data_IF_273402266279
#
_entry.id   IF_273402266279
#
_cell.length_a   1.000
_cell.length_b   1.000
_cell.length_c   1.000
_cell.angle_alpha   90.00
_cell.angle_beta   90.00
_cell.angle_gamma   90.00
#
_symmetry.space_group_name_H-M   'P 1'
#
loop_
_entity.id
_entity.type
_entity.pdbx_description
1 polymer ?
#
# COMPACT_ATOMS: atom_id res chain seq x y z
N UNK A 1 8.84 33.02 42.04
CA UNK A 1 8.73 34.53 41.23
C UNK A 1 7.87 34.09 40.28
N UNK A 2 6.51 34.40 40.71
CA UNK A 2 5.04 34.45 39.45
C UNK A 2 5.44 35.25 38.07
N UNK A 3 5.70 34.35 37.45
CA UNK A 3 6.35 35.34 35.57
C UNK A 3 4.93 35.25 35.60
N UNK A 4 4.21 36.84 35.75
CA UNK A 4 3.12 37.44 34.91
C UNK A 4 3.18 37.09 33.68
N UNK A 5 2.36 36.13 32.77
CA UNK A 5 2.48 35.59 31.43
C UNK A 5 2.23 36.37 30.76
N UNK A 6 3.05 36.51 30.18
CA UNK A 6 2.70 37.86 29.32
C UNK A 6 2.02 37.75 28.27
N UNK A 7 0.86 38.69 28.05
CA UNK A 7 -0.12 38.39 27.27
C UNK A 7 0.49 38.58 25.63
N UNK A 8 1.11 37.36 24.98
CA UNK A 8 1.41 37.35 23.32
C UNK A 8 0.27 37.44 22.39
N UNK A 9 -0.72 37.45 23.20
CA UNK A 9 -2.53 37.25 22.57
C UNK A 9 -1.95 38.50 21.09
N UNK A 10 -2.67 38.80 20.10
CA UNK A 10 -2.47 39.71 18.80
C UNK A 10 -1.57 39.65 18.62
N UNK A 11 0.50 39.39 19.05
CA UNK A 11 1.53 39.60 18.68
C UNK A 11 1.54 38.22 17.18
N UNK A 12 2.24 38.63 16.31
CA UNK A 12 2.86 38.32 15.08
C UNK A 12 4.10 37.56 15.29
N UNK A 13 4.51 36.43 15.29
CA UNK A 13 5.69 35.32 15.72
C UNK A 13 6.26 34.79 14.13
N UNK A 14 6.51 35.30 13.10
CA UNK A 14 7.06 35.02 11.24
C UNK A 14 5.63 35.03 11.03
N UNK A 15 5.19 34.01 10.87
CA UNK A 15 3.93 33.92 10.00
C UNK A 15 2.37 33.90 10.87
N UNK A 16 2.68 33.35 12.18
CA UNK A 16 1.84 33.09 13.06
C UNK A 16 1.27 34.24 13.46
N UNK A 17 -0.04 34.50 14.02
CA UNK A 17 -0.49 35.47 14.88
C UNK A 17 -0.97 34.74 16.10
N UNK A 18 -1.14 34.80 16.84
CA UNK A 18 -1.37 34.10 18.47
C UNK A 18 -2.60 34.73 18.75
N UNK A 19 -3.93 34.18 18.33
CA UNK A 19 -5.29 34.77 18.77
C UNK A 19 -6.01 33.90 19.90
N UNK A 20 -5.78 32.98 20.54
CA UNK A 20 -5.98 32.09 21.59
C UNK A 20 -5.00 31.77 22.78
N UNK A 21 -5.26 31.97 23.99
CA UNK A 21 -4.50 31.16 24.82
C UNK A 21 -4.95 29.60 26.00
N UNK A 22 -4.50 28.73 25.79
CA UNK A 22 -4.92 27.32 26.46
C UNK A 22 -3.67 26.97 26.84
N UNK A 23 -3.87 27.26 28.24
CA UNK A 23 -2.77 26.93 29.23
C UNK A 23 -1.37 27.59 29.12
N UNK A 24 -0.30 26.17 28.88
CA UNK A 24 1.28 27.19 28.22
C UNK A 24 1.23 26.71 26.64
N UNK A 25 0.08 26.38 26.22
CA UNK A 25 -0.18 26.85 24.43
C UNK A 25 -1.31 28.29 24.46
N UNK A 26 -0.94 28.23 23.03
CA UNK A 26 -1.18 29.26 22.40
C UNK A 26 -1.88 28.63 20.42
N UNK A 27 -3.51 29.03 20.30
CA UNK A 27 -3.44 28.90 19.15
C UNK A 27 -3.27 30.52 18.20
N UNK A 28 -2.56 29.19 17.18
CA UNK A 28 -1.87 30.54 16.34
C UNK A 28 -2.60 30.31 14.63
N UNK A 29 -3.30 31.26 14.63
CA UNK A 29 -3.05 31.86 13.15
C UNK A 29 -2.22 31.72 11.64
N UNK A 30 -2.04 30.73 10.90
CA UNK A 30 -1.45 31.12 9.57
C UNK A 30 -1.41 32.51 8.53
N UNK A 31 -0.71 33.12 8.11
CA UNK A 31 -0.58 34.26 7.18
C UNK A 31 -1.18 32.99 6.12
N UNK A 32 -0.68 32.07 5.70
CA UNK A 32 -0.69 30.93 4.61
C UNK A 32 -2.48 30.84 4.42
N UNK A 33 -3.29 30.69 5.41
CA UNK A 33 -4.61 30.15 5.67
C UNK A 33 -4.58 28.65 5.78
N UNK A 34 -4.33 28.17 6.51
CA UNK A 34 -4.30 27.20 6.87
C UNK A 34 -4.80 26.82 8.56
N UNK A 35 -5.31 25.76 8.92
CA UNK A 35 -6.32 25.45 10.04
C UNK A 35 -5.12 26.03 11.21
N UNK A 36 -5.58 26.38 12.03
CA UNK A 36 -4.93 27.21 12.96
C UNK A 36 -4.13 26.02 14.13
N UNK A 37 -2.87 26.79 14.50
CA UNK A 37 -2.06 25.56 14.68
C UNK A 37 -1.66 26.07 16.34
N UNK A 38 -1.97 24.79 16.97
CA UNK A 38 -1.75 25.04 18.55
C UNK A 38 0.06 25.15 18.96
N UNK A 39 0.95 25.89 19.48
CA UNK A 39 2.12 26.49 19.84
C UNK A 39 2.13 26.22 21.31
N UNK A 40 3.67 25.92 21.81
CA UNK A 40 3.69 26.27 23.15
C UNK A 40 4.56 27.30 23.17
N UNK A 41 3.63 28.15 24.40
CA UNK A 41 4.20 29.85 24.60
C UNK A 41 5.64 30.09 24.60
N UNK A 42 6.73 29.33 25.07
CA UNK A 42 8.31 29.04 24.89
C UNK A 42 8.79 29.46 23.63
N UNK A 43 8.04 28.47 22.56
CA UNK A 43 8.61 28.23 21.89
C UNK A 43 7.97 29.40 20.30
N UNK A 44 7.29 29.97 20.61
CA UNK A 44 6.94 31.38 20.00
C UNK A 44 7.80 32.25 20.40
N UNK A 45 8.00 32.30 21.99
CA UNK A 45 8.67 33.89 22.20
C UNK A 45 10.47 33.24 22.19
N UNK A 46 10.59 32.09 21.92
CA UNK A 46 12.08 31.79 21.80
C UNK A 46 12.48 31.62 20.01
N UNK A 47 11.19 31.77 19.23
CA UNK A 47 11.32 32.21 17.47
C UNK A 47 11.42 30.89 16.79
N UNK A 48 11.23 29.79 17.46
CA UNK A 48 11.43 28.60 16.81
C UNK A 48 10.17 28.03 16.00
N UNK A 49 9.22 28.63 16.65
CA UNK A 49 7.77 28.18 15.66
C UNK A 49 7.81 29.70 15.37
N UNK A 50 7.93 29.81 13.77
CA UNK A 50 7.37 30.80 12.70
C UNK A 50 5.97 31.15 11.78
N UNK A 51 6.06 29.61 11.81
CA UNK A 51 4.84 28.80 10.58
C UNK A 51 4.18 27.58 11.08
N UNK A 52 3.32 27.63 10.57
CA UNK A 52 2.05 26.03 10.71
C UNK A 52 2.91 25.13 10.04
N UNK A 53 4.05 25.43 9.06
CA UNK A 53 4.61 24.19 8.04
C UNK A 53 4.76 24.73 6.98
N UNK A 54 3.89 25.55 6.23
CA UNK A 54 4.46 26.21 5.25
C UNK A 54 5.41 26.96 4.61
N UNK A 55 6.09 27.12 5.78
CA UNK A 55 7.71 28.28 5.46
C UNK A 55 8.60 26.87 5.12
N UNK A 56 8.63 26.08 5.70
CA UNK A 56 9.31 24.38 5.58
C UNK A 56 9.18 23.65 4.33
N UNK A 57 7.71 23.88 3.67
CA UNK A 57 7.17 23.25 2.19
C UNK A 57 7.49 23.62 1.58
N UNK A 58 7.79 25.31 1.22
CA UNK A 58 8.25 26.70 0.80
C UNK A 58 9.51 26.39 0.08
N UNK A 59 10.55 26.26 1.61
CA UNK A 59 11.54 26.35 0.94
C UNK A 59 12.21 24.75 0.64
N UNK A 60 11.56 23.91 0.87
CA UNK A 60 11.41 21.84 0.03
C UNK A 60 11.21 22.82 -1.20
N UNK A 61 10.09 23.01 -1.51
CA UNK A 61 9.86 23.50 -2.66
C UNK A 61 10.52 23.90 -3.91
N UNK A 62 11.13 25.09 -3.37
CA UNK A 62 12.06 25.89 -4.00
C UNK A 62 13.75 25.20 -3.87
N UNK A 63 14.05 24.68 -3.13
CA UNK A 63 15.38 23.63 -2.91
C UNK A 63 15.19 22.31 -4.13
N UNK A 64 14.04 21.94 -4.28
CA UNK A 64 13.44 20.75 -4.97
C UNK A 64 13.69 21.44 -6.56
N UNK A 65 13.06 22.52 -6.27
CA UNK A 65 12.50 23.87 -7.74
C UNK A 65 14.54 24.33 -8.26
N UNK A 66 15.34 24.58 -7.06
CA UNK A 66 16.82 24.95 -7.50
C UNK A 66 17.60 23.69 -8.19
N UNK A 67 16.98 22.35 -7.52
CA UNK A 67 18.14 21.10 -7.58
C UNK A 67 17.86 20.67 -8.95
N UNK A 68 15.77 20.41 -9.46
CA UNK A 68 16.13 20.26 -10.70
C UNK A 68 16.50 21.54 -11.72
N UNK A 69 17.03 22.23 -11.77
CA UNK A 69 17.12 23.49 -12.45
C UNK A 69 19.03 23.64 -12.50
N UNK A 70 20.13 22.34 -11.33
CA UNK A 70 20.98 22.67 -11.17
C UNK A 70 21.60 21.54 -10.96
N UNK A 71 20.82 20.26 -10.92
CA UNK A 71 21.46 18.79 -11.00
C UNK A 71 21.04 18.04 -11.83
N UNK A 72 21.80 17.58 -12.73
CA UNK A 72 21.47 17.05 -14.20
C UNK A 72 20.97 15.41 -12.93
N UNK A 73 19.92 15.13 -14.16
CA UNK A 73 19.40 13.65 -13.13
C UNK A 73 19.44 12.89 -13.16
N UNK A 74 20.01 12.78 -11.61
CA UNK A 74 20.89 11.71 -10.57
C UNK A 74 20.70 10.05 -11.90
N UNK A 75 21.72 9.89 -12.34
CA UNK A 75 21.69 8.43 -13.36
C UNK A 75 20.87 7.30 -12.85
N UNK A 76 20.34 7.23 -11.52
CA UNK A 76 19.21 6.50 -11.14
C UNK A 76 17.70 6.99 -11.44
N UNK A 77 17.50 7.73 -11.52
CA UNK A 77 16.52 8.57 -12.04
C UNK A 77 16.62 8.81 -14.10
N UNK A 78 17.29 8.41 -14.50
CA UNK A 78 17.32 8.08 -16.13
C UNK A 78 16.62 7.00 -16.67
N UNK A 79 16.58 6.17 -16.20
CA UNK A 79 15.66 4.93 -16.79
C UNK A 79 14.31 5.26 -16.20
N UNK A 80 14.16 5.87 -15.26
CA UNK A 80 12.54 6.09 -14.95
C UNK A 80 11.97 7.01 -15.83
N UNK A 81 13.04 7.89 -15.70
CA UNK A 81 12.55 9.17 -16.33
C UNK A 81 12.27 8.66 -18.15
N UNK A 82 12.89 7.95 -18.80
CA UNK A 82 12.91 7.09 -19.96
C UNK A 82 11.35 6.09 -19.95
N UNK A 83 11.64 5.05 -19.17
CA UNK A 83 10.36 4.57 -19.29
C UNK A 83 9.04 5.50 -18.85
N UNK A 84 8.86 6.35 -18.35
CA UNK A 84 8.13 7.30 -18.29
C UNK A 84 7.78 8.01 -19.24
N UNK A 85 8.95 7.92 -19.89
CA UNK A 85 8.69 8.79 -21.28
C UNK A 85 7.69 8.23 -22.23
N UNK A 86 8.11 6.89 -22.68
CA UNK A 86 7.35 6.17 -23.66
C UNK A 86 5.88 6.04 -23.14
N UNK A 87 5.24 5.94 -21.71
CA UNK A 87 4.23 6.15 -20.93
C UNK A 87 3.46 7.57 -21.59
N UNK A 88 4.18 8.47 -21.34
CA UNK A 88 3.52 10.18 -21.41
C UNK A 88 3.17 9.76 -22.87
N UNK A 89 4.48 9.21 -24.28
CA UNK A 89 3.93 9.59 -25.44
C UNK A 89 2.70 8.86 -25.92
N UNK A 90 2.56 7.88 -25.15
CA UNK A 90 1.40 6.70 -25.53
C UNK A 90 0.04 6.83 -24.75
N UNK A 91 0.25 7.64 -23.77
CA UNK A 91 -0.59 8.54 -23.33
C UNK A 91 -1.67 9.56 -24.24
N UNK A 92 -0.78 10.65 -24.73
CA UNK A 92 -1.23 10.85 -25.58
C UNK A 92 -1.68 10.58 -26.95
N UNK A 93 -1.35 9.76 -27.67
CA UNK A 93 -1.92 8.62 -28.66
C UNK A 93 -3.40 8.23 -28.62
N UNK A 94 -3.28 8.03 -27.05
CA UNK A 94 -4.50 7.21 -26.76
C UNK A 94 -5.62 7.94 -26.79
N UNK A 95 -5.71 8.97 -26.32
CA UNK A 95 -6.79 10.36 -25.86
C UNK A 95 -5.99 11.89 -25.19
N UNK A 96 -7.47 12.48 -24.86
CA UNK A 96 -7.19 14.16 -24.51
C UNK A 96 -6.36 13.59 -23.07
N UNK A 97 -5.33 14.36 -23.06
CA UNK A 97 -4.56 14.71 -21.69
C UNK A 97 -4.91 16.09 -21.23
N UNK A 98 -5.12 16.29 -20.10
CA UNK A 98 -5.71 17.38 -19.47
C UNK A 98 -4.29 18.50 -19.82
N UNK A 99 -4.79 20.07 -19.60
CA UNK A 99 -3.83 21.29 -19.76
C UNK A 99 -2.25 20.42 -18.84
N UNK A 100 -2.98 20.34 -17.32
CA UNK A 100 -2.00 20.35 -15.84
C UNK A 100 -0.72 19.13 -16.85
N UNK A 101 -1.03 17.64 -17.82
CA UNK A 101 -0.23 16.78 -18.01
C UNK A 101 0.62 17.27 -19.53
N UNK A 102 0.33 18.47 -20.10
CA UNK A 102 0.94 19.21 -20.75
C UNK A 102 2.53 18.66 -21.06
N UNK A 103 3.31 19.19 -19.83
CA UNK A 103 4.59 19.29 -19.42
C UNK A 103 5.01 17.63 -19.22
N UNK A 104 6.18 17.08 -20.11
CA UNK A 104 6.53 16.21 -19.19
C UNK A 104 6.90 16.00 -18.02
N UNK A 105 7.57 16.98 -17.75
CA UNK A 105 8.09 17.12 -15.94
C UNK A 105 7.00 17.06 -14.98
N UNK A 106 5.59 17.84 -15.10
CA UNK A 106 4.44 17.74 -14.22
C UNK A 106 4.02 16.44 -14.27
N UNK A 107 3.91 15.69 -15.63
CA UNK A 107 2.98 14.27 -15.35
C UNK A 107 4.22 13.68 -14.76
N UNK A 108 5.63 13.67 -14.75
CA UNK A 108 6.48 12.84 -14.24
C UNK A 108 6.85 13.50 -12.63
N UNK A 109 6.58 14.73 -12.34
CA UNK A 109 6.30 15.43 -10.58
C UNK A 109 5.30 14.44 -10.25
N UNK A 110 3.93 14.15 -10.42
CA UNK A 110 2.64 13.60 -9.72
C UNK A 110 3.22 11.75 -10.05
N UNK A 111 3.44 11.18 -11.16
CA UNK A 111 3.35 9.41 -11.51
C UNK A 111 4.44 8.86 -10.89
N UNK A 112 5.59 10.02 -11.05
CA UNK A 112 6.89 9.23 -10.73
C UNK A 112 7.12 8.41 -9.41
N UNK A 113 6.03 9.00 -8.16
CA UNK A 113 5.91 8.56 -6.88
C UNK A 113 5.76 7.42 -6.70
N UNK A 114 4.66 7.00 -7.28
CA UNK A 114 3.98 5.90 -7.70
C UNK A 114 4.28 4.63 -8.69
N UNK A 115 5.04 4.93 -9.93
CA UNK A 115 5.51 3.93 -10.44
C UNK A 115 6.35 2.72 -10.26
N UNK A 116 6.10 1.86 -10.72
CA UNK A 116 6.67 0.35 -10.51
C UNK A 116 6.77 -0.43 -12.08
N UNK A 117 8.01 -0.79 -12.43
CA UNK A 117 8.76 -1.21 -13.52
C UNK A 117 7.37 -2.20 -14.19
N UNK A 118 7.09 -1.91 -15.13
CA UNK A 118 6.07 -3.18 -16.10
C UNK A 118 4.60 -2.84 -15.43
N UNK A 119 4.16 -1.62 -14.79
CA UNK A 119 2.94 -1.45 -14.73
C UNK A 119 2.39 -0.36 -15.88
N UNK A 120 0.91 -0.45 -15.98
CA UNK A 120 0.27 0.18 -17.56
C UNK A 120 -0.20 1.43 -16.75
N UNK A 121 -0.51 2.47 -17.41
CA UNK A 121 -1.47 3.56 -17.17
C UNK A 121 -2.60 3.68 -17.62
N UNK A 122 -3.52 3.44 -16.37
CA UNK A 122 -4.65 3.23 -17.15
C UNK A 122 -5.86 4.67 -16.63
N UNK A 123 -7.14 5.10 -17.26
CA UNK A 123 -8.22 5.92 -17.21
C UNK A 123 -8.83 5.23 -15.78
N UNK A 124 -9.26 6.01 -14.60
CA UNK A 124 -10.41 5.26 -14.06
C UNK A 124 -11.76 5.15 -14.47
N UNK A 125 -12.04 6.90 -15.25
CA UNK A 125 -13.00 6.89 -16.13
C UNK A 125 -12.59 7.28 -17.51
N UNK A 126 -13.34 5.99 -17.86
CA UNK A 126 -13.03 6.23 -19.83
C UNK A 126 -13.67 7.63 -20.16
N UNK A 127 -14.57 8.07 -19.84
CA UNK A 127 -14.78 9.62 -20.15
C UNK A 127 -14.46 10.72 -20.05
N UNK A 128 -13.13 10.35 -19.57
CA UNK A 128 -12.66 11.57 -18.93
C UNK A 128 -11.42 11.47 -19.21
N UNK A 129 -10.63 12.60 -19.75
CA UNK A 129 -9.20 13.03 -20.14
C UNK A 129 -8.26 12.17 -19.35
N UNK A 130 -7.07 11.96 -19.26
CA UNK A 130 -5.79 11.73 -18.71
C UNK A 130 -5.38 13.10 -17.90
N UNK A 131 -5.66 12.76 -16.07
CA UNK A 131 -5.28 13.92 -15.46
C UNK A 131 -4.50 12.58 -14.41
N UNK A 132 -4.32 13.37 -12.95
CA UNK A 132 -3.93 13.10 -11.85
C UNK A 132 -5.14 12.25 -11.32
N UNK A 133 -5.94 12.70 -10.56
CA UNK A 133 -7.13 12.50 -10.37
C UNK A 133 -7.90 10.99 -10.96
N UNK A 134 -7.66 11.09 -12.44
CA UNK A 134 -8.55 10.06 -13.13
C UNK A 134 -7.33 8.96 -14.08
N UNK A 135 -6.46 8.86 -13.57
CA UNK A 135 -5.07 7.88 -13.89
C UNK A 135 -4.73 7.24 -12.79
N UNK A 136 -4.43 5.30 -12.76
CA UNK A 136 -3.87 5.00 -11.83
C UNK A 136 -3.00 3.87 -12.74
N UNK A 137 -1.58 3.67 -12.11
CA UNK A 137 -0.72 2.43 -12.50
C UNK A 137 -1.37 1.12 -12.25
N UNK A 138 -1.88 0.17 -13.64
CA UNK A 138 -2.35 -1.04 -12.90
C UNK A 138 -1.10 -1.96 -12.99
N UNK A 139 -1.04 -2.53 -12.11
CA UNK A 139 0.01 -3.95 -11.93
C UNK A 139 -0.05 -4.77 -13.33
N UNK A 140 0.85 -5.24 -14.29
CA UNK A 140 1.22 -6.14 -14.79
C UNK A 140 0.16 -7.06 -14.83
N UNK A 141 -0.33 -7.51 -15.37
CA UNK A 141 -1.66 -8.80 -14.93
C UNK A 141 -0.46 -9.41 -15.17
N UNK A 142 -0.21 -10.45 -14.17
CA UNK A 142 0.85 -11.10 -14.10
C UNK A 142 0.25 -12.16 -14.92
N UNK A 143 0.52 -12.02 -16.14
CA UNK A 143 0.64 -13.78 -16.69
C UNK A 143 0.69 -14.79 -15.92
N UNK A 144 -1.02 -15.17 -15.32
CA UNK A 144 -0.88 -16.41 -14.88
C UNK A 144 0.05 -17.31 -16.04
N UNK A 145 1.08 -17.80 -15.51
CA UNK A 145 1.90 -18.60 -16.28
C UNK A 145 0.92 -19.03 -16.54
N UNK A 146 0.74 -19.77 -18.30
CA UNK A 146 0.16 -20.79 -18.52
C UNK A 146 0.59 -22.39 -18.07
N UNK A 147 0.14 -22.39 -16.51
CA UNK A 147 0.82 -23.55 -15.86
C UNK A 147 0.66 -25.00 -16.45
N UNK A 148 1.58 -25.19 -17.21
CA UNK A 148 1.97 -26.37 -18.02
C UNK A 148 2.25 -26.71 -16.56
N UNK A 149 0.79 -28.17 -16.24
CA UNK A 149 0.39 -28.56 -15.34
C UNK A 149 0.59 -27.96 -13.96
N UNK A 150 -0.60 -27.37 -13.94
CA UNK A 150 -1.52 -27.71 -12.41
C UNK A 150 -1.66 -29.18 -11.79
N UNK A 151 -1.04 -29.40 -11.01
CA UNK A 151 -1.02 -30.29 -9.84
C UNK A 151 -2.58 -31.36 -10.35
N UNK A 152 -2.63 -32.56 -11.29
CA UNK A 152 -3.49 -33.34 -11.96
C UNK A 152 -3.19 -34.45 -11.55
N UNK A 153 -4.73 -35.26 -10.85
CA UNK A 153 -4.91 -36.35 -10.63
C UNK A 153 -5.24 -37.21 -11.71
N UNK A 154 -4.72 -38.17 -11.82
CA UNK A 154 -5.38 -39.66 -12.93
C UNK A 154 -6.03 -39.57 -12.96
N UNK A 155 -7.28 -39.93 -13.86
CA UNK A 155 -8.76 -40.40 -13.53
C UNK A 155 -8.85 -41.74 -13.97
N UNK A 156 -9.96 -43.08 -13.65
CA UNK A 156 -10.08 -44.02 -13.80
C UNK A 156 -9.98 -43.97 -15.76
N UNK A 157 -10.46 -43.22 -16.14
CA UNK A 157 -11.00 -43.36 -17.42
C UNK A 157 -9.58 -42.76 -18.38
N UNK A 158 -8.49 -42.32 -17.31
CA UNK A 158 -7.20 -42.19 -18.29
C UNK A 158 -7.08 -40.78 -18.13
N UNK A 159 -8.26 -39.59 -18.19
CA UNK A 159 -8.11 -38.26 -18.20
C UNK A 159 -7.04 -37.86 -17.11
N UNK A 160 -6.80 -36.68 -16.93
CA UNK A 160 -6.16 -36.04 -16.15
C UNK A 160 -7.12 -34.60 -15.56
N UNK A 161 -7.28 -34.97 -14.45
CA UNK A 161 -8.30 -33.89 -13.73
C UNK A 161 -7.37 -33.12 -12.65
N UNK A 162 -7.75 -31.33 -12.96
CA UNK A 162 -6.85 -30.44 -12.34
C UNK A 162 -7.47 -30.55 -10.71
N UNK A 163 -5.94 -30.96 -9.84
CA UNK A 163 -6.51 -31.48 -8.12
C UNK A 163 -7.58 -30.21 -6.96
N UNK A 164 -7.77 -28.73 -8.20
CA UNK A 164 -8.58 -28.05 -7.26
C UNK A 164 -10.30 -28.61 -7.75
N UNK A 165 -10.33 -28.50 -9.11
CA UNK A 165 -11.73 -29.63 -9.63
C UNK A 165 -12.19 -30.92 -8.83
N UNK A 166 -10.97 -31.87 -8.79
CA UNK A 166 -11.21 -32.93 -7.79
C UNK A 166 -11.29 -32.99 -6.77
N UNK A 167 -10.86 -31.82 -5.75
CA UNK A 167 -11.04 -31.34 -4.50
C UNK A 167 -12.68 -31.00 -4.30
N UNK A 168 -13.10 -30.59 -4.66
CA UNK A 168 -14.73 -30.15 -5.40
C UNK A 168 -15.41 -31.33 -5.92
N UNK A 169 -15.03 -32.13 -6.38
CA UNK A 169 -15.72 -33.42 -6.94
C UNK A 169 -15.81 -34.24 -5.89
N UNK A 170 -15.15 -34.54 -5.12
CA UNK A 170 -15.04 -35.74 -3.64
C UNK A 170 -15.38 -34.96 -2.50
N UNK A 171 -15.57 -33.47 -2.19
CA UNK A 171 -16.11 -32.59 -1.11
C UNK A 171 -15.21 -32.47 -0.53
N UNK A 172 -13.19 -32.58 -0.54
CA UNK A 172 -12.89 -32.69 0.35
C UNK A 172 -11.91 -31.03 0.07
N UNK A 173 -11.50 -30.66 1.27
CA UNK A 173 -10.66 -29.29 1.28
C UNK A 173 -9.68 -29.09 0.32
N UNK A 174 -8.90 -28.46 -0.25
CA UNK A 174 -8.17 -28.20 -1.48
C UNK A 174 -6.65 -28.38 -0.34
N UNK A 175 -6.79 -27.80 0.71
CA UNK A 175 -5.49 -28.19 1.73
C UNK A 175 -5.32 -29.85 2.26
N UNK A 176 -6.52 -30.81 2.24
CA UNK A 176 -6.11 -32.11 2.15
C UNK A 176 -5.80 -32.96 1.43
N UNK A 177 -6.37 -32.02 0.04
CA UNK A 177 -5.92 -32.98 -1.19
C UNK A 177 -4.58 -32.68 -1.52
N UNK A 178 -3.84 -31.76 -1.25
CA UNK A 178 -2.84 -30.91 -1.45
C UNK A 178 -1.48 -31.69 -0.68
N UNK A 179 -2.38 -32.42 0.53
CA UNK A 179 -1.19 -33.08 1.27
C UNK A 179 -1.12 -34.52 1.14
N UNK A 180 -2.06 -34.90 0.54
CA UNK A 180 -2.58 -36.35 0.18
C UNK A 180 -1.77 -36.66 -1.07
N UNK A 181 -1.81 -35.56 -1.91
CA UNK A 181 -1.02 -35.32 -3.49
C UNK A 181 0.46 -35.34 -3.66
N UNK A 182 0.77 -34.49 -2.31
CA UNK A 182 2.31 -34.13 -2.22
C UNK A 182 3.35 -35.30 -1.67
N UNK A 183 2.02 -36.45 -0.63
CA UNK A 183 2.89 -37.26 -0.50
C UNK A 183 3.09 -38.43 -1.06
N UNK A 184 2.52 -38.42 -2.43
CA UNK A 184 2.16 -39.72 -3.36
C UNK A 184 3.61 -39.06 -4.49
N UNK A 185 3.61 -37.97 -4.94
CA UNK A 185 4.42 -37.70 -5.76
C UNK A 185 5.70 -37.26 -5.13
N UNK A 186 5.83 -37.21 -3.92
CA UNK A 186 7.29 -37.16 -3.09
C UNK A 186 7.92 -38.49 -3.39
N UNK A 187 7.04 -39.65 -3.24
CA UNK A 187 7.59 -40.98 -3.83
C UNK A 187 8.26 -41.11 -5.42
N UNK A 188 7.70 -40.33 -6.44
CA UNK A 188 7.87 -40.48 -7.64
C UNK A 188 6.25 -41.28 -8.25
N UNK A 189 5.64 -41.44 -7.70
CA UNK A 189 4.14 -42.12 -8.36
C UNK A 189 3.60 -40.73 -9.10
N UNK A 190 2.65 -41.68 -9.81
CA UNK A 190 1.19 -40.74 -10.56
C UNK A 190 0.22 -40.95 -9.57
N UNK A 191 -0.20 -39.74 -9.09
CA UNK A 191 -1.66 -39.57 -7.97
C UNK A 191 -2.49 -39.73 -8.98
N UNK A 192 -3.15 -40.89 -8.77
CA UNK A 192 -4.86 -41.16 -9.08
C UNK A 192 -5.88 -41.21 -7.69
N UNK A 193 -7.21 -40.84 -8.67
CA UNK A 193 -8.35 -41.16 -8.16
C UNK A 193 -8.41 -41.72 -6.94
N UNK A 194 -7.91 -42.91 -7.08
CA UNK A 194 -7.75 -43.77 -6.01
C UNK A 194 -7.46 -44.08 -4.46
N UNK A 195 -6.19 -42.91 -4.56
CA UNK A 195 -5.52 -42.42 -3.61
C UNK A 195 -6.03 -41.93 -2.87
N UNK A 196 -7.34 -41.24 -3.09
CA UNK A 196 -7.67 -40.26 -2.08
C UNK A 196 -8.69 -40.80 -1.26
N UNK A 197 -8.93 -42.07 -1.89
CA UNK A 197 -10.14 -42.80 -1.21
C UNK A 197 -10.32 -43.45 0.51
N UNK A 198 -8.62 -43.75 -0.05
CA UNK A 198 -7.75 -45.03 1.81
C UNK A 198 -8.37 -43.90 2.51
N UNK A 199 -8.24 -42.35 2.46
CA UNK A 199 -7.93 -41.57 3.74
C UNK A 199 -9.27 -41.00 4.26
N UNK A 200 -10.47 -41.40 4.00
CA UNK A 200 -11.79 -41.48 4.38
C UNK A 200 -12.03 -41.96 5.85
N UNK A 201 -11.08 -42.51 6.25
CA UNK A 201 -10.79 -43.96 7.71
C UNK A 201 -9.49 -42.91 8.35
N UNK A 202 -10.31 -42.30 9.70
CA UNK A 202 -9.56 -41.87 10.96
C UNK A 202 -8.08 -42.01 10.81
N UNK A 203 -7.93 -40.72 11.30
CA UNK A 203 -6.33 -40.06 12.01
C UNK A 203 -6.55 -38.58 11.78
N UNK A 204 -6.85 -38.24 12.70
CA UNK A 204 -6.79 -36.90 13.43
C UNK A 204 -5.79 -36.70 14.55
N UNK A 205 -4.70 -36.45 14.02
CA UNK A 205 -3.32 -36.46 15.16
C UNK A 205 -2.52 -35.10 14.39
N UNK A 206 -2.93 -33.70 15.08
CA UNK A 206 -3.19 -32.58 15.04
C UNK A 206 -1.95 -32.43 16.41
N UNK A 207 -0.92 -32.13 16.35
CA UNK A 207 -0.35 -31.81 17.31
C UNK A 207 -0.61 -30.26 18.05
N UNK A 208 -1.55 -29.69 17.57
CA UNK A 208 -2.25 -28.54 18.41
C UNK A 208 -3.44 -28.96 19.35
N UNK A 209 -3.90 -29.51 18.72
CA UNK A 209 -4.91 -29.49 19.32
C UNK A 209 -5.20 -29.53 21.11
N UNK A 210 -4.31 -29.38 21.66
CA UNK A 210 -3.82 -29.82 22.94
C UNK A 210 -3.96 -28.32 23.42
N UNK A 211 -3.75 -27.11 22.59
CA UNK A 211 -4.03 -25.86 22.92
C UNK A 211 -5.40 -25.17 23.14
N UNK A 212 -6.15 -25.52 22.56
CA UNK A 212 -7.27 -24.83 22.08
C UNK A 212 -8.04 -25.41 23.36
N UNK A 213 -8.52 -26.42 23.89
CA UNK A 213 -9.21 -27.14 25.33
C UNK A 213 -8.74 -26.29 26.15
N UNK A 214 -7.43 -25.55 26.25
CA UNK A 214 -7.65 -24.97 27.82
C UNK A 214 -7.65 -23.55 27.86
N UNK A 215 -8.39 -22.93 26.83
CA UNK A 215 -9.06 -21.87 26.07
C UNK A 215 -10.60 -21.67 25.98
N UNK A 216 -11.43 -22.99 26.07
CA UNK A 216 -13.00 -23.19 26.43
C UNK A 216 -13.31 -23.50 27.40
N UNK A 217 -12.65 -23.17 28.70
CA UNK A 217 -12.97 -23.58 29.40
C UNK A 217 -13.74 -22.08 30.05
N UNK A 218 -15.20 -22.42 31.04
CA UNK A 218 -15.19 -20.96 31.80
C UNK A 218 -14.70 -20.55 33.02
N UNK A 219 -14.88 -19.30 33.51
CA UNK A 219 -14.32 -18.51 34.39
C UNK A 219 -14.55 -18.95 35.78
N UNK A 220 -15.41 -19.81 35.99
CA UNK A 220 -15.59 -20.27 37.20
C UNK A 220 -15.12 -21.72 37.73
N UNK A 221 -13.97 -22.07 37.15
CA UNK A 221 -13.15 -23.02 37.26
C UNK A 221 -11.53 -22.98 38.10
N UNK A 222 -11.52 -21.40 37.82
CA UNK A 222 -9.83 -20.80 38.47
C UNK A 222 -9.82 -20.54 39.66
N UNK A 223 -11.25 -20.74 40.85
CA UNK A 223 -10.39 -20.69 42.28
C UNK A 223 -10.66 -21.74 43.11
N UNK A 224 -9.92 -22.98 42.96
CA UNK A 224 -9.83 -24.22 44.42
C UNK A 224 -8.28 -24.95 43.83
N UNK A 225 -7.73 -24.90 44.49
CA UNK A 225 -6.32 -25.59 44.07
C UNK A 225 -5.43 -24.57 43.58
#
# INVERSE_FOLDING_TARGET
MSRAAKNIIGNKFGRLTATKRVGSYHLCDCECGSVAKTVRTDKLVRGETKSCGCLRQEQNADRHAVALQSVGTPKRFAALREALKTVWSEMHSKGEVSPEWDKFDAFVFEMASTWVPGHELLRINPNEPYKCNNCRWKSPRKKVARREVGLSVKMSDGNLCPLTVFAEQINITYQKAYRIFSRIAATGQVVTANDFKTNNASETTDPFASVADRLSMPPSARLTG
#
